data_IF_863143980642
#
_entry.id   IF_863143980642
#
_cell.length_a   1.000
_cell.length_b   1.000
_cell.length_c   1.000
_cell.angle_alpha   90.00
_cell.angle_beta   90.00
_cell.angle_gamma   90.00
#
_symmetry.space_group_name_H-M   'P 1'
#
loop_
_entity.id
_entity.type
_entity.pdbx_description
1 polymer ?
#
# COMPACT_ATOMS: atom_id res chain seq x y z
N UNK A 1 -12.04 -7.86 5.23
CA UNK A 1 -10.57 -7.43 5.58
C UNK A 1 -10.71 -6.93 6.65
N UNK A 2 -9.18 -7.05 7.21
CA UNK A 2 -8.57 -6.89 8.23
C UNK A 2 -7.24 -5.68 7.84
N UNK A 3 -8.07 -4.52 7.99
CA UNK A 3 -6.89 -3.16 7.73
C UNK A 3 -7.28 -2.53 9.17
N UNK A 4 -6.11 -2.10 9.82
CA UNK A 4 -6.16 -1.35 10.71
C UNK A 4 -6.93 0.54 10.16
N UNK A 5 -7.14 1.59 11.17
CA UNK A 5 -7.64 2.64 10.69
C UNK A 5 -6.57 3.21 10.14
N UNK A 6 -5.03 3.42 10.66
CA UNK A 6 -4.04 3.84 9.89
C UNK A 6 -3.77 3.87 8.58
N UNK A 7 -3.53 2.74 8.66
CA UNK A 7 -3.39 1.75 7.15
C UNK A 7 -4.28 2.12 6.17
N UNK A 8 -5.50 2.11 6.58
CA UNK A 8 -6.78 2.99 5.55
C UNK A 8 -6.43 4.09 5.33
N UNK A 9 -6.11 5.12 6.43
CA UNK A 9 -5.95 6.50 6.03
C UNK A 9 -4.85 6.53 4.88
N UNK A 10 -3.74 6.26 5.27
CA UNK A 10 -2.64 5.48 4.14
C UNK A 10 -3.17 5.35 2.79
N UNK A 11 -4.04 4.03 2.49
CA UNK A 11 -4.59 3.98 1.64
C UNK A 11 -5.52 4.67 0.72
N UNK A 12 -6.57 6.06 1.57
CA UNK A 12 -6.73 6.34 1.00
C UNK A 12 -6.33 8.24 0.76
N UNK A 13 -4.89 8.24 1.07
CA UNK A 13 -4.34 9.15 0.98
C UNK A 13 -3.20 9.00 -0.32
N UNK A 14 -2.54 7.83 -0.45
CA UNK A 14 -1.67 7.87 -1.65
C UNK A 14 -2.27 6.65 -2.53
N UNK A 15 -3.15 5.65 -2.23
CA UNK A 15 -3.56 4.92 -3.44
C UNK A 15 -4.68 5.67 -4.48
N UNK A 16 -4.83 5.07 -5.13
CA UNK A 16 -6.30 6.14 -6.33
C UNK A 16 -6.65 4.74 -6.24
N UNK A 17 -8.20 5.05 -6.32
CA UNK A 17 -9.41 4.34 -5.93
C UNK A 17 -9.21 2.96 -5.29
N UNK A 18 -8.80 3.43 -4.20
CA UNK A 18 -8.51 2.36 -3.06
C UNK A 18 -9.69 2.20 -1.97
N UNK A 19 -10.08 3.32 -2.02
CA UNK A 19 -12.40 3.58 -1.26
C UNK A 19 -13.00 2.61 -2.10
N UNK A 20 -12.60 2.04 -3.62
CA UNK A 20 -13.49 1.45 -4.09
C UNK A 20 -12.82 -0.02 -3.89
N UNK A 21 -11.99 -0.27 -3.70
CA UNK A 21 -11.26 -1.75 -3.52
C UNK A 21 -11.00 -2.09 -2.30
N UNK A 22 -11.61 -1.13 -1.00
CA UNK A 22 -11.47 -1.24 0.39
C UNK A 22 -13.74 -1.65 0.36
N UNK A 23 -14.18 -0.55 -0.45
CA UNK A 23 -15.53 -1.32 -0.05
C UNK A 23 -16.05 -2.61 -0.93
N UNK A 24 -15.35 -2.68 -1.89
CA UNK A 24 -15.35 -4.08 -2.80
C UNK A 24 -14.53 -5.56 -1.89
N UNK A 25 -14.06 -5.50 -0.53
CA UNK A 25 -13.12 -6.29 -0.22
C UNK A 25 -12.27 -6.88 -0.97
N UNK A 26 -11.73 -5.96 -1.87
CA UNK A 26 -10.83 -6.48 -2.97
C UNK A 26 -9.12 -6.34 -2.59
N UNK A 27 -8.92 -7.15 -1.65
CA UNK A 27 -7.79 -8.16 -1.39
C UNK A 27 -6.29 -7.66 -2.21
N UNK A 28 -6.76 -8.75 -3.05
CA UNK A 28 -5.51 -8.30 -4.90
C UNK A 28 -5.34 -7.37 -5.50
N UNK A 29 -6.25 -6.24 -5.97
CA UNK A 29 -6.05 -4.85 -6.35
C UNK A 29 -5.66 -3.89 -5.28
N UNK A 30 -5.32 -4.02 -3.76
CA UNK A 30 -4.91 -3.52 -2.70
C UNK A 30 -3.89 -3.42 -2.80
N UNK A 31 -3.38 -5.52 -2.91
CA UNK A 31 -1.51 -5.70 -2.85
C UNK A 31 -1.02 -5.13 -4.34
N UNK A 32 -1.43 -5.35 -5.75
CA UNK A 32 -1.13 -4.99 -6.79
C UNK A 32 -1.01 -3.16 -6.58
N UNK A 33 -1.63 -2.24 -6.49
CA UNK A 33 -1.42 -1.13 -6.21
C UNK A 33 -0.22 -0.68 -5.50
N UNK A 34 -0.13 -0.81 -4.23
CA UNK A 34 0.09 -0.91 -2.92
C UNK A 34 2.01 -1.56 -3.49
N UNK A 35 2.06 -2.46 -4.40
CA UNK A 35 3.53 -3.02 -4.60
C UNK A 35 3.83 -1.58 -5.89
N UNK A 36 2.53 -0.91 -7.22
CA UNK A 36 3.08 -0.50 -8.04
C UNK A 36 3.19 1.32 -7.31
N UNK A 37 3.06 1.17 -6.43
CA UNK A 37 2.99 2.59 -5.42
C UNK A 37 4.63 2.26 -4.85
N UNK A 38 5.05 1.53 -4.18
CA UNK A 38 6.36 0.66 -4.28
C UNK A 38 7.51 1.06 -5.12
N UNK A 39 7.26 1.07 -6.09
CA UNK A 39 7.95 1.09 -7.38
C UNK A 39 7.73 2.29 -8.11
N UNK A 40 6.92 2.97 -7.90
CA UNK A 40 6.81 4.21 -8.05
C UNK A 40 7.37 5.38 -7.18
N UNK A 41 7.18 5.24 -6.30
CA UNK A 41 7.19 6.44 -5.59
C UNK A 41 8.12 5.83 -3.70
N UNK A 42 7.75 4.38 -3.85
CA UNK A 42 8.80 3.88 -2.55
C UNK A 42 10.24 3.89 -3.09
N UNK A 43 10.55 3.25 -4.69
CA UNK A 43 12.17 3.27 -4.64
C UNK A 43 12.26 4.29 -6.16
N UNK A 44 12.75 5.82 -5.16
CA UNK A 44 12.70 7.03 -5.61
C UNK A 44 14.16 7.54 -5.37
N UNK A 45 14.61 8.88 -6.19
CA UNK A 45 15.63 9.90 -5.30
C UNK A 45 15.73 10.12 -3.79
N UNK A 46 16.94 10.13 -3.40
CA UNK A 46 18.22 9.79 -4.36
C UNK A 46 18.44 7.95 -4.32
N UNK A 47 18.05 7.56 -3.72
CA UNK A 47 18.03 6.25 -4.16
C UNK A 47 17.42 5.02 -4.43
N UNK A 48 17.30 4.12 -5.52
CA UNK A 48 16.57 3.40 -6.31
C UNK A 48 16.43 2.17 -5.70
N UNK A 49 17.02 1.79 -4.76
CA UNK A 49 17.64 0.59 -4.46
C UNK A 49 17.03 -0.10 -3.25
N UNK A 50 17.05 1.05 -2.63
CA UNK A 50 16.13 1.22 -1.09
C UNK A 50 15.03 1.45 -1.04
N UNK A 51 13.94 1.10 -0.44
CA UNK A 51 12.55 1.92 -0.20
C UNK A 51 12.71 2.85 1.35
N UNK A 52 12.13 4.58 0.22
CA UNK A 52 12.44 5.08 1.55
C UNK A 52 11.62 5.10 2.45
N UNK A 53 11.01 6.36 3.43
CA UNK A 53 10.22 5.73 4.28
C UNK A 53 9.11 5.53 3.89
N UNK A 54 8.13 6.53 2.73
CA UNK A 54 6.84 6.20 2.49
C UNK A 54 7.00 4.59 2.16
N UNK A 55 7.70 4.51 1.09
CA UNK A 55 7.77 2.78 0.61
C UNK A 55 7.91 2.00 1.56
N UNK A 56 8.49 2.18 3.07
CA UNK A 56 8.68 1.08 3.79
C UNK A 56 7.32 1.06 4.41
N UNK A 57 6.68 2.25 4.45
CA UNK A 57 4.85 2.57 5.42
C UNK A 57 4.50 1.53 4.04
N UNK A 58 4.52 1.65 2.87
CA UNK A 58 3.72 1.24 1.63
C UNK A 58 3.80 -1.13 2.61
N UNK A 59 5.09 -1.01 2.35
CA UNK A 59 5.53 -2.42 2.58
C UNK A 59 4.57 -3.13 3.87
N UNK A 60 4.90 -2.43 4.94
CA UNK A 60 4.63 -2.72 6.32
C UNK A 60 2.82 -2.89 6.01
N UNK A 61 2.38 -2.08 4.85
CA UNK A 61 0.64 -2.01 5.41
C UNK A 61 0.47 -3.45 4.09
N UNK A 62 1.31 -3.49 2.97
CA UNK A 62 1.13 -4.65 1.98
C UNK A 62 1.19 -6.37 2.42
N UNK A 63 2.38 -6.05 3.73
CA UNK A 63 2.64 -7.30 4.55
C UNK A 63 1.12 -7.65 5.74
N UNK A 64 0.90 -6.34 6.19
CA UNK A 64 -0.02 -6.68 6.93
C UNK A 64 -1.40 -7.11 6.07
N UNK A 65 -2.02 -6.76 5.02
CA UNK A 65 -2.70 -7.24 4.07
C UNK A 65 -2.85 -8.36 4.03
N UNK A 66 -1.71 -8.78 3.10
CA UNK A 66 -1.13 -10.23 2.36
C UNK A 66 -1.30 -11.34 3.81
N UNK A 67 -0.64 -11.12 5.04
CA UNK A 67 -0.43 -12.11 5.66
C UNK A 67 -1.74 -12.70 6.79
N UNK A 68 -2.76 -10.94 7.10
CA UNK A 68 -4.02 -11.48 7.32
C UNK A 68 -5.57 -11.92 7.19
N UNK A 69 -5.38 -12.18 5.86
CA UNK A 69 -6.48 -12.21 5.02
C UNK A 69 -5.88 -13.55 3.85
#
# INVERSE_FOLDING_TARGET
>A
MKIDERDKKFLLEHIKDSQAMLDANDISGLLDALDDFMTTDGYAPPDYHELNDIGRQAQRIYDRIYYNN
#
